data_IF_881308877691
#
_entry.id   IF_881308877691
#
_cell.length_a   1.000
_cell.length_b   1.000
_cell.length_c   1.000
_cell.angle_alpha   90.00
_cell.angle_beta   90.00
_cell.angle_gamma   90.00
#
_symmetry.space_group_name_H-M   'P 1'
#
loop_
_entity.id
_entity.type
_entity.pdbx_description
1 polymer ?
#
# COMPACT_ATOMS: atom_id res chain seq x y z
N UNK A 1 6.76 -1.61 3.20
CA UNK A 1 5.71 -2.39 4.83
C UNK A 1 5.11 -3.53 4.43
N UNK A 2 4.13 -4.27 3.17
CA UNK A 2 3.18 -5.09 2.46
C UNK A 2 4.16 -5.61 1.90
N UNK A 3 5.22 -5.48 1.08
CA UNK A 3 5.81 -5.88 -0.25
C UNK A 3 6.93 -5.84 0.31
N UNK A 4 7.84 -6.06 -0.40
CA UNK A 4 9.47 -5.88 -1.36
C UNK A 4 9.22 -6.28 -2.48
N UNK A 5 10.22 -5.29 -3.65
CA UNK A 5 10.71 -5.56 -4.71
C UNK A 5 12.23 -5.20 -4.24
N UNK A 6 12.69 -5.94 -5.44
CA UNK A 6 14.17 -5.99 -6.07
C UNK A 6 14.37 -6.19 -7.26
N UNK A 7 15.76 -5.57 -7.13
CA UNK A 7 15.64 -4.96 -8.88
C UNK A 7 17.12 -5.49 -9.04
N UNK A 8 17.51 -6.69 -9.90
CA UNK A 8 18.83 -6.67 -10.23
C UNK A 8 18.96 -5.96 -11.45
N UNK A 9 20.60 -5.13 -11.66
CA UNK A 9 20.72 -3.87 -12.12
C UNK A 9 22.04 -3.84 -12.72
N UNK A 10 22.48 -4.43 -14.01
CA UNK A 10 23.42 -4.18 -14.30
C UNK A 10 24.58 -2.69 -14.46
N UNK A 11 25.70 -2.22 -13.30
CA UNK A 11 26.50 -1.77 -13.12
C UNK A 11 27.04 -0.54 -14.12
N UNK A 12 27.25 -1.38 -15.27
CA UNK A 12 28.16 -0.58 -16.89
C UNK A 12 26.76 -0.12 -17.23
N UNK A 13 26.14 -0.60 -17.78
CA UNK A 13 24.55 -0.16 -18.46
C UNK A 13 23.98 0.96 -17.88
N UNK A 14 23.63 0.79 -16.33
CA UNK A 14 22.23 0.94 -16.17
C UNK A 14 21.03 0.41 -15.75
N UNK A 15 20.83 -0.81 -16.71
CA UNK A 15 20.22 -1.66 -16.93
C UNK A 15 19.33 -2.28 -16.13
N UNK A 16 17.98 -2.51 -16.04
CA UNK A 16 17.14 -3.12 -14.92
C UNK A 16 17.65 -5.07 -15.96
N UNK A 17 18.92 -5.96 -15.34
CA UNK A 17 18.43 -7.31 -15.92
C UNK A 17 17.37 -7.74 -15.70
N UNK A 18 16.09 -7.94 -14.24
CA UNK A 18 14.92 -8.75 -13.98
C UNK A 18 15.26 -7.95 -12.72
N UNK A 19 13.77 -8.73 -12.37
CA UNK A 19 12.80 -8.35 -10.94
C UNK A 19 12.49 -9.28 -10.23
N UNK A 20 12.50 -9.05 -8.81
CA UNK A 20 11.35 -10.23 -7.95
C UNK A 20 10.39 -9.26 -6.89
N UNK A 21 9.28 -10.00 -6.76
CA UNK A 21 8.89 -9.11 -5.98
C UNK A 21 8.05 -10.10 -5.17
N UNK A 22 7.61 -9.63 -3.58
CA UNK A 22 7.18 -11.10 -2.31
C UNK A 22 7.22 -9.67 -1.12
N UNK A 23 5.32 -10.59 -0.40
CA UNK A 23 4.87 -10.67 0.62
C UNK A 23 6.33 -10.42 1.54
N UNK A 24 6.18 -9.08 2.42
CA UNK A 24 6.80 -9.05 3.43
C UNK A 24 6.70 -10.04 4.73
N UNK A 25 8.09 -10.76 4.76
CA UNK A 25 8.10 -11.98 5.61
C UNK A 25 7.51 -11.33 7.13
N UNK A 26 7.72 -9.84 7.57
CA UNK A 26 8.07 -9.85 8.76
C UNK A 26 5.87 -9.62 8.80
N UNK A 27 4.72 -9.56 7.84
CA UNK A 27 3.61 -9.79 8.04
C UNK A 27 3.21 -10.86 9.09
N UNK A 28 3.95 -11.98 9.72
CA UNK A 28 3.60 -12.54 10.62
C UNK A 28 4.20 -11.86 12.10
N UNK A 29 4.27 -11.04 11.87
CA UNK A 29 4.75 -10.03 13.49
C UNK A 29 4.10 -8.92 13.64
N UNK A 30 3.02 -8.47 12.38
CA UNK A 30 1.91 -7.25 12.67
C UNK A 30 1.85 -6.87 11.13
N UNK A 31 0.61 -6.67 10.19
CA UNK A 31 -0.05 -6.09 9.15
C UNK A 31 0.32 -4.42 8.85
N UNK A 32 1.06 -3.51 9.57
CA UNK A 32 1.06 -2.74 9.59
C UNK A 32 2.42 -2.48 10.60
N UNK A 33 3.57 -1.00 9.99
CA UNK A 33 4.63 -0.57 10.94
C UNK A 33 4.56 -0.59 12.19
N UNK A 34 3.28 0.17 12.75
CA UNK A 34 2.94 -0.05 14.43
C UNK A 34 3.15 -1.12 14.88
N UNK A 35 1.55 -2.04 14.54
CA UNK A 35 1.90 -3.58 15.21
C UNK A 35 3.64 -4.26 14.94
N UNK A 36 4.24 -4.24 13.84
CA UNK A 36 5.51 -4.71 14.12
C UNK A 36 6.27 -3.91 15.31
N UNK A 37 6.38 -2.38 15.37
CA UNK A 37 7.45 -1.93 16.48
C UNK A 37 6.53 -2.74 17.69
N UNK A 38 5.32 -2.45 17.91
CA UNK A 38 5.13 -3.11 19.41
C UNK A 38 5.21 -4.50 19.01
N UNK A 39 5.19 -5.74 18.59
CA UNK A 39 6.04 -7.06 18.79
C UNK A 39 7.50 -6.97 18.83
N UNK A 40 8.47 -6.23 18.45
CA UNK A 40 9.47 -5.58 18.89
C UNK A 40 9.80 -5.09 20.22
N UNK A 41 8.74 -4.14 20.45
CA UNK A 41 9.30 -4.15 21.78
C UNK A 41 8.23 -4.51 22.99
N UNK A 42 7.65 -5.66 22.05
CA UNK A 42 6.78 -6.75 24.04
C UNK A 42 8.12 -7.79 23.84
N UNK A 43 8.88 -8.35 22.89
CA UNK A 43 10.22 -9.48 22.63
C UNK A 43 11.27 -8.90 21.87
N UNK A 44 12.42 -8.26 22.53
CA UNK A 44 13.08 -7.66 22.10
C UNK A 44 14.09 -8.69 20.73
N UNK A 45 13.74 -9.95 20.72
CA UNK A 45 14.48 -11.06 19.73
C UNK A 45 13.11 -11.33 18.81
N UNK A 46 11.80 -10.53 18.90
CA UNK A 46 11.34 -10.48 18.11
C UNK A 46 11.62 -9.12 16.68
N UNK A 47 12.18 -8.52 17.18
CA UNK A 47 12.79 -7.24 16.34
C UNK A 47 14.24 -8.22 15.37
N UNK A 48 15.00 -9.11 16.37
CA UNK A 48 15.80 -9.65 15.68
C UNK A 48 15.53 -10.97 14.60
N UNK A 49 14.41 -11.21 14.94
CA UNK A 49 14.02 -12.41 14.24
C UNK A 49 13.27 -11.81 12.34
N UNK A 50 12.87 -10.65 13.13
CA UNK A 50 11.95 -10.07 11.57
C UNK A 50 12.96 -10.00 10.79
N UNK A 51 14.63 -9.16 11.35
CA UNK A 51 15.97 -8.57 10.76
C UNK A 51 15.96 -10.09 9.81
N UNK A 52 15.80 -11.25 10.79
CA UNK A 52 16.94 -12.55 9.90
C UNK A 52 15.89 -12.77 9.10
N UNK A 53 14.57 -12.64 9.30
CA UNK A 53 13.54 -13.32 8.15
C UNK A 53 13.61 -12.40 7.02
N UNK A 54 13.70 -11.18 6.79
CA UNK A 54 13.73 -10.35 5.59
C UNK A 54 14.91 -10.74 5.06
N UNK A 55 16.50 -10.74 5.98
CA UNK A 55 17.63 -11.35 5.15
C UNK A 55 17.48 -12.63 4.62
N UNK A 56 16.83 -13.96 5.48
CA UNK A 56 16.81 -14.77 4.73
C UNK A 56 16.07 -14.92 3.35
N UNK A 57 15.10 -14.27 3.21
CA UNK A 57 14.49 -13.73 2.11
C UNK A 57 14.60 -12.96 1.03
N UNK A 58 15.64 -12.61 1.28
CA UNK A 58 16.25 -11.63 0.43
C UNK A 58 17.15 -12.34 -0.43
N UNK A 59 17.95 -13.46 0.57
CA UNK A 59 18.92 -14.08 0.05
C UNK A 59 18.48 -15.08 -0.80
N UNK A 60 17.10 -15.26 -0.70
CA UNK A 60 16.61 -16.72 -1.28
C UNK A 60 16.09 -15.98 -2.75
N UNK A 61 15.63 -14.28 -2.84
CA UNK A 61 15.03 -13.80 -4.06
C UNK A 61 16.58 -13.76 -5.01
N UNK A 62 17.50 -13.28 -3.94
CA UNK A 62 18.92 -12.91 -4.76
C UNK A 62 19.30 -14.18 -5.60
N UNK A 63 19.47 -15.31 -4.95
CA UNK A 63 19.88 -16.78 -5.64
C UNK A 63 18.62 -16.98 -6.28
N UNK A 64 17.50 -16.85 -6.78
CA UNK A 64 16.23 -17.40 -7.72
C UNK A 64 16.65 -16.17 -9.16
N UNK A 65 16.66 -15.00 -8.31
CA UNK A 65 17.60 -13.85 -9.42
C UNK A 65 18.80 -14.26 -10.13
N UNK A 66 19.55 -14.42 -9.75
CA UNK A 66 20.69 -14.97 -9.95
C UNK A 66 21.24 -15.88 -11.13
N UNK A 67 20.17 -17.20 -10.43
CA UNK A 67 19.91 -18.45 -10.94
C UNK A 67 19.34 -17.91 -12.33
N UNK A 68 18.51 -17.67 -12.53
CA UNK A 68 17.22 -17.17 -13.11
C UNK A 68 18.06 -16.67 -14.88
N UNK A 69 19.19 -15.80 -14.52
CA UNK A 69 19.79 -15.19 -15.82
C UNK A 69 21.38 -15.34 -15.55
N UNK A 70 21.82 -16.91 -15.41
CA UNK A 70 23.49 -17.62 -15.42
C UNK A 70 24.63 -16.70 -14.58
N UNK A 71 23.57 -15.84 -13.59
CA UNK A 71 24.83 -15.10 -12.30
C UNK A 71 24.78 -15.59 -11.14
N UNK A 72 26.19 -15.79 -10.88
CA UNK A 72 26.41 -15.98 -9.20
C UNK A 72 26.00 -15.07 -8.34
N UNK A 73 25.35 -14.86 -7.02
CA UNK A 73 25.19 -13.58 -6.23
C UNK A 73 26.90 -13.42 -5.82
N UNK A 74 27.70 -13.98 -5.88
CA UNK A 74 29.05 -13.19 -5.63
C UNK A 74 29.58 -12.00 -6.71
N UNK A 75 28.49 -12.28 -7.80
CA UNK A 75 28.66 -10.81 -8.77
C UNK A 75 28.13 -9.71 -8.74
N UNK A 76 27.25 -10.01 -7.40
CA UNK A 76 26.48 -8.62 -6.96
C UNK A 76 27.47 -7.69 -6.43
N UNK A 77 28.15 -6.57 -6.88
CA UNK A 77 28.81 -5.97 -6.13
C UNK A 77 28.43 -4.79 -4.86
N UNK A 78 27.19 -4.48 -5.60
CA UNK A 78 26.64 -3.26 -4.32
C UNK A 78 25.26 -3.72 -4.08
N UNK A 79 24.40 -3.15 -3.14
CA UNK A 79 23.14 -3.19 -2.69
C UNK A 79 22.99 -1.66 -2.32
N UNK A 80 21.66 -1.00 -2.81
CA UNK A 80 20.85 0.31 -2.21
C UNK A 80 19.16 -0.27 -1.96
N UNK A 81 19.21 -0.41 -0.58
CA UNK A 81 17.98 -0.32 0.47
C UNK A 81 17.21 0.75 0.62
N UNK A 82 16.35 1.17 0.11
CA UNK A 82 15.30 1.46 0.85
C UNK A 82 14.10 1.36 1.08
N UNK A 83 12.84 2.14 2.45
CA UNK A 83 12.04 1.79 3.05
C UNK A 83 12.10 2.97 4.33
N UNK A 84 10.75 2.83 4.38
CA UNK A 84 10.05 3.91 5.49
C UNK A 84 10.93 3.64 6.78
N UNK A 85 10.91 4.56 7.75
CA UNK A 85 11.89 4.76 8.89
C UNK A 85 11.81 3.29 9.69
N UNK A 86 10.54 2.75 10.19
CA UNK A 86 10.71 1.67 10.71
C UNK A 86 11.50 0.04 10.19
N UNK A 87 10.96 0.00 8.55
CA UNK A 87 11.37 -1.28 7.91
C UNK A 87 13.06 -1.28 8.07
N UNK A 88 13.50 0.25 7.95
CA UNK A 88 15.04 0.95 7.79
C UNK A 88 15.82 0.29 8.90
N UNK A 89 15.32 0.67 9.98
CA UNK A 89 15.55 0.37 11.57
C UNK A 89 15.77 -0.88 11.67
N UNK A 90 14.51 -1.90 11.35
CA UNK A 90 14.40 -3.18 11.44
C UNK A 90 15.41 -4.29 10.42
N UNK A 91 15.65 -3.64 9.58
CA UNK A 91 16.56 -4.45 8.62
C UNK A 91 18.04 -3.71 9.21
N UNK A 92 18.46 -2.94 9.24
CA UNK A 92 19.70 -2.70 10.27
C UNK A 92 19.81 -3.00 11.73
N UNK A 93 18.67 -3.71 12.21
CA UNK A 93 19.18 -4.25 13.51
C UNK A 93 18.53 -3.23 14.72
N UNK A 94 18.66 -2.35 14.68
CA UNK A 94 18.35 -0.83 15.18
C UNK A 94 17.40 -0.92 15.95
N UNK A 95 17.27 -0.05 17.42
CA UNK A 95 16.49 -0.03 18.38
C UNK A 95 15.09 0.47 17.58
N UNK A 96 13.79 0.18 17.57
CA UNK A 96 12.94 0.86 17.06
C UNK A 96 12.07 1.56 17.95
N UNK A 97 11.93 1.51 19.58
CA UNK A 97 10.78 1.65 20.31
C UNK A 97 10.58 2.92 20.20
N UNK A 98 11.64 4.00 20.33
CA UNK A 98 11.45 5.26 20.21
C UNK A 98 10.83 5.84 18.75
N UNK A 99 10.46 5.26 18.06
CA UNK A 99 9.75 4.87 16.36
C UNK A 99 8.08 5.27 17.31
N UNK A 100 7.64 4.69 18.18
CA UNK A 100 6.45 4.61 18.87
C UNK A 100 6.29 5.58 19.74
N UNK A 101 6.81 6.24 20.38
CA UNK A 101 6.90 6.67 21.70
C UNK A 101 6.96 8.77 21.03
N UNK A 102 6.31 9.10 21.09
CA UNK A 102 6.93 10.91 20.80
C UNK A 102 8.02 11.48 21.68
N UNK A 103 9.28 11.86 21.03
CA UNK A 103 8.89 12.47 19.68
C UNK A 103 9.04 11.88 18.51
N UNK A 104 8.95 10.52 18.38
CA UNK A 104 9.25 9.54 17.32
C UNK A 104 10.09 9.60 16.45
N UNK A 105 12.10 9.95 16.96
CA UNK A 105 13.19 10.19 16.68
C UNK A 105 13.75 8.76 15.93
N UNK A 106 14.38 8.88 14.93
CA UNK A 106 14.84 7.82 14.52
C UNK A 106 16.42 7.93 15.46
N UNK A 107 17.04 6.19 15.30
CA UNK A 107 18.26 6.17 15.44
C UNK A 107 19.61 7.39 14.89
N UNK A 108 18.78 7.07 13.64
CA UNK A 108 19.75 8.21 12.77
C UNK A 108 19.13 8.61 11.67
N UNK A 109 19.48 9.52 10.89
CA UNK A 109 18.72 10.64 9.49
C UNK A 109 20.21 10.38 8.66
N UNK A 110 21.56 9.91 8.97
CA UNK A 110 22.27 9.77 8.29
C UNK A 110 22.34 8.77 7.25
N UNK A 111 23.01 8.83 5.89
CA UNK A 111 23.00 7.59 5.13
C UNK A 111 24.17 6.22 5.92
N UNK A 112 24.19 5.23 5.20
CA UNK A 112 24.57 4.30 5.97
C UNK A 112 25.41 3.20 5.11
N UNK A 113 26.92 3.63 5.19
CA UNK A 113 26.96 2.47 4.61
C UNK A 113 27.64 1.13 5.28
N UNK A 114 26.80 -0.34 4.98
CA UNK A 114 27.20 -1.19 5.82
C UNK A 114 27.67 -2.37 5.02
N UNK A 115 28.65 -3.43 5.31
CA UNK A 115 29.23 -4.56 4.20
C UNK A 115 28.03 -5.62 4.56
N UNK A 116 27.72 -5.91 3.80
CA UNK A 116 26.53 -6.84 2.94
C UNK A 116 26.49 -8.52 4.13
N UNK A 117 27.58 -8.76 4.27
CA UNK A 117 28.05 -9.74 5.20
C UNK A 117 27.82 -10.03 6.77
N UNK A 118 27.97 -8.19 7.25
CA UNK A 118 27.59 -8.22 8.67
C UNK A 118 25.99 -8.31 8.65
N UNK A 119 25.16 -7.81 7.20
CA UNK A 119 23.91 -8.18 8.08
C UNK A 119 23.15 -9.55 7.43
N UNK A 120 24.19 -10.43 6.79
CA UNK A 120 23.83 -11.69 6.55
C UNK A 120 23.44 -11.54 5.16
N UNK A 121 23.83 -10.60 4.26
CA UNK A 121 23.27 -11.09 3.09
C UNK A 121 24.69 -11.67 2.17
N UNK A 122 24.20 -12.69 1.21
CA UNK A 122 25.02 -13.44 0.71
C UNK A 122 24.96 -13.00 -0.60
N UNK A 123 25.93 -11.66 -1.03
CA UNK A 123 26.36 -11.62 -2.09
C UNK A 123 27.74 -11.09 -2.37
N UNK A 124 28.66 -10.41 -3.02
CA UNK A 124 30.00 -10.13 -2.98
C UNK A 124 30.58 -10.00 -1.44
N UNK A 125 31.71 -10.64 -1.31
CA UNK A 125 32.35 -10.80 0.36
C UNK A 125 32.91 -9.28 0.85
N UNK A 126 32.94 -8.23 -0.75
CA UNK A 126 33.26 -7.13 -0.41
C UNK A 126 32.03 -6.30 -0.52
N UNK A 127 31.06 -6.78 -1.26
CA UNK A 127 30.39 -5.53 -1.34
C UNK A 127 29.16 -5.03 0.16
N UNK A 128 29.26 -3.51 -0.67
CA UNK A 128 28.11 -2.57 0.81
C UNK A 128 26.61 -2.79 0.11
N UNK A 129 26.12 -2.26 1.40
CA UNK A 129 24.55 -1.89 1.36
C UNK A 129 24.61 -0.52 1.49
N UNK A 130 23.86 0.19 0.60
CA UNK A 130 23.71 1.81 0.72
C UNK A 130 22.69 2.13 1.12
N UNK A 131 22.31 2.32 2.59
CA UNK A 131 21.21 2.61 3.15
C UNK A 131 20.82 4.12 2.85
N UNK A 132 20.00 4.86 2.37
CA UNK A 132 19.46 5.91 1.95
C UNK A 132 19.25 6.33 3.24
N UNK A 133 19.64 7.72 3.73
CA UNK A 133 19.03 8.61 4.70
C UNK A 133 17.12 8.89 5.12
N UNK A 134 17.41 8.90 6.53
CA UNK A 134 15.17 9.14 6.67
C UNK A 134 15.58 10.37 6.97
N UNK A 135 14.04 11.07 6.75
CA UNK A 135 13.60 12.50 7.46
C UNK A 135 13.32 12.57 8.60
N UNK A 136 12.02 11.77 9.13
CA UNK A 136 11.19 11.86 10.93
C UNK A 136 11.44 10.11 10.77
N UNK A 137 10.69 10.08 11.95
CA UNK A 137 10.10 8.30 12.53
C UNK A 137 8.80 7.99 11.73
N UNK A 138 8.20 8.84 10.87
CA UNK A 138 7.25 8.30 9.87
C UNK A 138 7.60 8.68 8.41
N UNK A 139 8.61 9.38 8.00
CA UNK A 139 9.24 9.85 6.49
C UNK A 139 10.54 9.54 6.55
N UNK A 140 10.19 7.89 5.60
CA UNK A 140 11.57 7.34 5.71
C UNK A 140 12.67 7.61 3.92
N UNK A 141 13.49 6.36 3.73
CA UNK A 141 14.14 6.41 2.69
C UNK A 141 13.26 6.19 1.30
N UNK A 142 12.31 5.57 1.46
CA UNK A 142 11.60 5.49 0.64
C UNK A 142 11.28 6.76 0.12
N UNK A 143 10.83 7.57 1.17
CA UNK A 143 10.33 9.29 0.32
C UNK A 143 11.18 9.90 -0.16
N UNK A 144 12.97 9.55 -0.03
CA UNK A 144 13.67 10.08 -0.26
C UNK A 144 14.42 9.84 -1.61
N UNK A 145 13.66 8.08 -2.17
CA UNK A 145 14.21 7.55 -3.11
C UNK A 145 12.86 7.83 -4.39
N UNK A 146 11.76 8.75 -3.49
CA UNK A 146 10.89 8.57 -4.24
C UNK A 146 10.76 10.38 -5.13
N UNK A 147 11.89 11.43 -4.10
CA UNK A 147 12.29 12.47 -4.43
C UNK A 147 13.17 12.63 -5.67
N UNK A 148 14.30 11.49 -5.28
CA UNK A 148 15.31 11.64 -6.01
C UNK A 148 15.07 11.22 -7.44
N UNK A 149 14.37 10.14 -7.76
CA UNK A 149 14.02 9.28 -8.47
C UNK A 149 12.98 10.22 -9.51
N UNK A 150 11.72 10.71 -8.82
CA UNK A 150 10.99 11.74 -9.60
C UNK A 150 11.70 12.88 -10.58
N UNK A 151 12.84 13.27 -9.98
CA UNK A 151 13.34 14.34 -10.14
C UNK A 151 12.22 15.83 -9.87
N UNK A 152 11.54 15.56 -8.76
CA UNK A 152 10.42 16.57 -8.21
C UNK A 152 11.74 18.05 -8.16
N UNK A 153 12.61 17.78 -7.23
CA UNK A 153 13.37 19.04 -6.64
C UNK A 153 14.20 19.86 -7.81
N UNK A 154 14.13 19.31 -9.09
CA UNK A 154 14.60 19.96 -10.43
C UNK A 154 13.72 20.50 -10.80
N UNK A 155 12.33 20.29 -10.98
CA UNK A 155 11.26 21.02 -11.84
C UNK A 155 10.71 22.52 -11.74
N UNK A 156 11.26 23.23 -11.07
CA UNK A 156 11.47 24.55 -10.35
C UNK A 156 10.54 25.20 -9.59
N UNK A 157 10.66 26.16 -8.97
CA UNK A 157 9.46 26.74 -8.22
C UNK A 157 8.57 26.16 -7.42
N UNK A 158 7.32 25.40 -7.78
CA UNK A 158 6.67 24.68 -6.75
C UNK A 158 6.38 23.20 -7.13
N UNK A 159 6.55 22.52 -6.72
CA UNK A 159 6.01 21.04 -6.89
C UNK A 159 5.30 20.45 -6.11
N UNK A 160 4.90 19.24 -6.06
CA UNK A 160 4.01 18.26 -4.92
C UNK A 160 4.12 17.14 -5.25
N UNK A 161 4.60 16.18 -4.50
CA UNK A 161 4.98 14.69 -4.63
C UNK A 161 3.69 14.27 -3.77
N UNK A 162 3.54 13.04 -3.85
CA UNK A 162 2.41 12.17 -3.16
C UNK A 162 2.18 10.79 -3.39
N UNK A 163 3.29 10.38 -2.76
CA UNK A 163 3.11 8.32 -2.29
C UNK A 163 2.22 7.92 -1.60
N UNK A 164 0.88 7.06 -2.51
CA UNK A 164 -0.22 6.90 -2.09
C UNK A 164 0.37 5.36 -1.74
N UNK A 165 0.60 5.20 -0.85
CA UNK A 165 0.59 3.70 0.16
C UNK A 165 -0.51 2.95 1.18
N UNK A 166 -0.14 2.80 2.21
CA UNK A 166 -0.64 2.12 3.64
C UNK A 166 -0.44 3.16 4.50
N UNK A 167 0.36 4.01 4.14
CA UNK A 167 0.75 5.51 4.65
C UNK A 167 0.96 6.10 3.63
N UNK A 168 0.48 7.44 3.47
CA UNK A 168 1.05 8.41 2.17
C UNK A 168 1.79 9.60 2.81
N UNK A 169 2.98 9.51 1.81
CA UNK A 169 3.94 10.68 2.10
C UNK A 169 3.79 12.03 1.19
N UNK A 170 3.43 12.87 1.54
CA UNK A 170 3.77 14.02 0.76
C UNK A 170 5.10 14.68 0.70
N UNK A 171 5.54 15.46 -0.56
CA UNK A 171 6.33 16.49 -0.44
C UNK A 171 6.04 18.00 -1.16
N UNK A 172 6.25 18.48 -0.74
CA UNK A 172 5.81 20.02 -0.99
C UNK A 172 7.35 20.58 -1.47
N UNK A 173 7.72 21.20 -2.14
CA UNK A 173 8.68 22.17 -3.12
C UNK A 173 8.11 22.99 -3.58
N UNK A 174 9.04 24.19 -2.42
CA UNK A 174 8.99 25.59 -2.85
C UNK A 174 10.38 26.53 -2.78
N UNK A 175 10.43 26.50 -3.94
CA UNK A 175 11.75 27.08 -3.91
C UNK A 175 12.73 26.19 -3.70
N UNK A 176 14.14 26.72 -2.85
CA UNK A 176 14.87 25.67 -2.38
C UNK A 176 14.34 25.01 -1.10
N UNK A 177 13.35 25.20 -0.78
CA UNK A 177 12.54 24.50 0.39
C UNK A 177 12.04 23.11 -0.28
N UNK A 178 11.76 22.20 0.97
CA UNK A 178 11.41 20.96 0.62
C UNK A 178 10.78 20.50 1.77
N UNK A 179 9.43 20.69 2.26
CA UNK A 179 8.41 20.25 3.52
C UNK A 179 7.58 18.78 2.87
N UNK A 180 8.11 17.74 3.84
CA UNK A 180 7.38 16.29 3.92
C UNK A 180 7.03 16.42 5.22
N UNK A 181 5.54 15.43 4.72
CA UNK A 181 4.89 14.68 5.88
C UNK A 181 4.46 13.59 5.48
N UNK A 182 3.93 12.81 6.21
CA UNK A 182 3.70 11.50 6.46
C UNK A 182 1.89 11.75 6.95
N UNK A 183 0.83 10.84 6.62
CA UNK A 183 -0.39 10.57 7.39
C UNK A 183 -0.66 9.09 6.54
N UNK A 184 -1.09 8.65 8.07
CA UNK A 184 -2.44 7.44 7.64
C UNK A 184 -3.62 7.42 7.00
N UNK A 185 -3.34 7.03 5.48
CA UNK A 185 -4.52 6.88 4.64
C UNK A 185 -5.34 5.48 4.62
N UNK A 186 -4.73 4.26 5.66
CA UNK A 186 -5.13 3.35 4.88
C UNK A 186 -5.02 2.56 4.13
N UNK A 187 -5.16 0.87 3.88
CA UNK A 187 -4.98 0.47 2.68
C UNK A 187 -6.01 0.28 1.52
N UNK A 188 -7.09 1.38 1.64
CA UNK A 188 -8.10 1.56 0.81
C UNK A 188 -8.03 1.07 -0.85
N UNK A 189 -6.79 1.59 -1.05
CA UNK A 189 -6.55 1.91 -2.53
C UNK A 189 -5.51 0.70 -2.76
N UNK A 190 -5.62 -0.27 -1.89
CA UNK A 190 -4.27 -1.32 -1.93
C UNK A 190 -5.65 -2.49 -2.16
N UNK A 191 -6.67 -2.34 -2.16
CA UNK A 191 -7.81 -3.17 -2.07
C UNK A 191 -8.20 -4.02 -0.93
N UNK A 192 -7.32 -3.30 0.12
CA UNK A 192 -7.88 -4.11 1.64
C UNK A 192 -9.23 -3.17 2.27
N UNK A 193 -9.83 -4.15 3.41
CA UNK A 193 -10.79 -3.89 4.32
C UNK A 193 -12.10 -3.06 3.24
N UNK A 194 -12.23 -3.70 1.93
CA UNK A 194 -13.19 -3.30 0.95
C UNK A 194 -13.81 -5.02 0.78
N UNK A 195 -15.15 -5.27 0.57
CA UNK A 195 -15.73 -6.28 0.55
C UNK A 195 -15.29 -7.04 -0.50
N UNK A 196 -15.02 -6.64 -2.03
CA UNK A 196 -14.47 -6.77 -2.94
C UNK A 196 -13.19 -6.32 -3.45
N UNK A 197 -12.40 -5.84 -2.79
CA UNK A 197 -11.53 -4.70 -3.26
C UNK A 197 -10.49 -6.51 -3.17
N UNK A 198 -9.29 -5.57 -4.06
CA UNK A 198 -8.47 -6.67 -4.47
C UNK A 198 -7.09 -6.19 -4.99
N UNK A 199 -6.53 -6.41 -4.74
CA UNK A 199 -5.20 -5.62 -5.86
C UNK A 199 -5.34 -5.67 -7.36
N UNK A 200 -3.94 -4.94 -8.13
CA UNK A 200 -4.51 -4.85 -9.98
C UNK A 200 -3.77 -6.08 -9.85
N UNK A 201 -5.05 -7.00 -10.73
CA UNK A 201 -4.37 -8.28 -11.49
C UNK A 201 -5.21 -8.68 -12.33
N UNK A 202 -5.31 -9.36 -13.13
CA UNK A 202 -6.49 -9.81 -14.05
C UNK A 202 -7.80 -10.22 -13.39
N UNK A 203 -8.81 -9.56 -13.92
CA UNK A 203 -10.09 -9.20 -14.01
C UNK A 203 -10.79 -8.54 -13.00
N UNK A 204 -9.51 -7.55 -11.77
CA UNK A 204 -9.79 -6.39 -11.46
C UNK A 204 -9.94 -5.67 -11.89
N UNK A 205 -11.40 -4.57 -11.83
CA UNK A 205 -12.37 -3.89 -12.48
C UNK A 205 -10.99 -2.50 -11.91
N UNK A 206 -10.43 -2.24 -13.22
CA UNK A 206 -10.07 -0.64 -13.10
C UNK A 206 -10.81 0.53 -13.33
N UNK A 207 -11.71 0.34 -14.15
CA UNK A 207 -12.08 1.21 -14.70
C UNK A 207 -13.92 1.00 -14.25
N UNK A 208 -14.75 2.66 -13.97
CA UNK A 208 -16.06 2.40 -13.55
C UNK A 208 -16.24 3.76 -14.66
N UNK A 209 -17.43 3.50 -15.25
CA UNK A 209 -18.43 4.51 -15.91
C UNK A 209 -19.81 4.18 -15.62
N UNK A 210 -20.40 5.52 -14.98
CA UNK A 210 -21.70 5.76 -15.14
C UNK A 210 -22.76 6.50 -15.92
N UNK A 211 -23.61 6.36 -16.95
CA UNK A 211 -24.75 6.87 -17.68
C UNK A 211 -25.76 7.87 -16.23
N UNK A 212 -25.18 9.21 -16.82
CA UNK A 212 -25.38 10.21 -16.08
C UNK A 212 -27.37 10.20 -16.27
N UNK A 213 -28.20 9.69 -17.43
CA UNK A 213 -29.39 9.81 -17.26
C UNK A 213 -30.08 8.21 -17.68
N UNK A 214 -29.53 7.46 -17.62
CA UNK A 214 -29.68 5.77 -17.47
C UNK A 214 -29.71 5.07 -15.83
N UNK A 215 -28.37 5.65 -15.38
CA UNK A 215 -27.72 5.23 -14.66
C UNK A 215 -26.64 3.33 -14.97
N UNK A 216 -26.65 2.90 -16.32
CA UNK A 216 -26.28 1.81 -16.91
C UNK A 216 -25.01 1.91 -15.83
N UNK A 217 -23.96 1.16 -15.58
CA UNK A 217 -22.52 0.90 -15.17
C UNK A 217 -21.47 -0.05 -15.83
N UNK A 218 -21.05 0.81 -16.18
CA UNK A 218 -19.72 0.07 -17.44
C UNK A 218 -18.46 -0.45 -16.43
N UNK A 219 -18.05 -0.92 -16.74
CA UNK A 219 -16.51 -1.70 -16.56
C UNK A 219 -15.47 -2.13 -17.34
N UNK A 220 -14.37 -1.79 -16.86
CA UNK A 220 -13.40 -2.45 -17.46
C UNK A 220 -12.92 -3.51 -16.36
N UNK A 221 -12.13 -4.49 -16.93
CA UNK A 221 -11.06 -5.61 -16.18
C UNK A 221 -9.81 -5.22 -16.43
N UNK A 222 -8.79 -5.22 -15.76
CA UNK A 222 -7.24 -5.68 -16.27
C UNK A 222 -7.21 -7.15 -17.18
N UNK A 223 -6.65 -7.19 -18.29
CA UNK A 223 -6.68 -8.42 -19.10
C UNK A 223 -8.22 -9.10 -19.96
N UNK A 224 -8.71 -8.32 -19.72
CA UNK A 224 -10.29 -8.00 -20.46
C UNK A 224 -10.88 -9.45 -19.98
N UNK A 225 -10.66 -10.03 -18.73
CA UNK A 225 -11.21 -10.70 -17.82
C UNK A 225 -12.52 -10.59 -17.05
N UNK A 226 -13.25 -11.80 -17.39
CA UNK A 226 -14.30 -11.90 -16.07
C UNK A 226 -14.22 -11.05 -14.59
N UNK A 227 -15.07 -10.11 -14.09
CA UNK A 227 -14.75 -9.29 -12.69
C UNK A 227 -14.79 -10.22 -11.90
N UNK A 228 -13.62 -10.34 -11.13
CA UNK A 228 -13.65 -10.90 -9.68
C UNK A 228 -13.32 -10.25 -8.51
N UNK A 229 -13.32 -8.88 -8.61
CA UNK A 229 -12.95 -7.72 -7.45
C UNK A 229 -12.73 -6.26 -8.13
N UNK A 230 -12.25 -5.04 -7.23
CA UNK A 230 -12.10 -4.21 -7.78
C UNK A 230 -10.56 -3.42 -6.78
N UNK A 231 -9.83 -3.20 -8.02
CA UNK A 231 -8.32 -2.11 -7.42
C UNK A 231 -8.55 -0.97 -7.72
N UNK A 232 -7.59 -0.24 -6.75
CA UNK A 232 -7.71 0.96 -6.11
C UNK A 232 -8.08 2.04 -7.28
N UNK A 233 -7.93 1.90 -8.64
CA UNK A 233 -7.98 2.86 -9.63
C UNK A 233 -9.85 2.29 -9.98
N UNK A 234 -10.30 1.36 -10.09
CA UNK A 234 -11.98 1.35 -10.27
C UNK A 234 -12.40 1.31 -9.10
N UNK A 235 -12.12 1.82 -7.83
CA UNK A 235 -12.75 1.93 -6.17
C UNK A 235 -12.32 3.91 -6.45
N UNK A 236 -11.86 4.05 -7.24
CA UNK A 236 -11.37 6.09 -7.45
C UNK A 236 -12.52 6.39 -8.27
N UNK A 237 -12.41 5.34 -9.42
CA UNK A 237 -13.58 6.00 -10.34
C UNK A 237 -15.20 5.76 -10.07
N UNK A 238 -15.61 4.32 -9.26
CA UNK A 238 -16.36 4.52 -9.14
C UNK A 238 -17.13 5.86 -8.10
N UNK A 239 -16.20 6.04 -7.26
CA UNK A 239 -16.60 6.97 -6.81
C UNK A 239 -16.76 8.62 -7.05
N UNK A 240 -15.62 8.58 -8.11
CA UNK A 240 -15.69 9.79 -9.01
C UNK A 240 -16.78 9.89 -10.08
N UNK A 241 -17.80 8.36 -10.35
CA UNK A 241 -18.45 8.84 -11.04
C UNK A 241 -20.18 8.63 -10.52
N UNK A 242 -20.04 8.08 -9.62
CA UNK A 242 -21.14 8.56 -8.22
C UNK A 242 -20.95 9.80 -8.03
N UNK A 243 -20.35 10.65 -7.63
CA UNK A 243 -20.14 12.05 -7.30
C UNK A 243 -20.97 12.53 -8.82
N UNK A 244 -20.28 12.59 -9.96
CA UNK A 244 -20.53 13.10 -11.24
C UNK A 244 -21.71 12.87 -11.39
N UNK A 245 -22.70 11.74 -10.58
CA UNK A 245 -23.61 11.48 -11.38
C UNK A 245 -25.08 11.95 -10.34
N UNK A 246 -24.26 12.45 -9.14
CA UNK A 246 -25.47 12.93 -8.50
C UNK A 246 -25.98 11.47 -6.93
N UNK A 247 -25.47 10.10 -7.77
CA UNK A 247 -25.58 8.91 -6.76
C UNK A 247 -24.98 9.26 -5.18
N UNK A 248 -23.69 9.97 -5.30
CA UNK A 248 -23.46 10.58 -4.08
C UNK A 248 -23.42 11.73 -3.68
N UNK A 249 -23.43 12.34 -2.35
CA UNK A 249 -23.37 13.96 -2.58
C UNK A 249 -22.27 14.13 -2.00
N UNK A 250 -21.53 15.03 -2.02
CA UNK A 250 -20.26 15.54 -1.37
C UNK A 250 -19.79 14.96 -0.01
N UNK A 251 -20.69 14.71 0.27
CA UNK A 251 -20.95 13.82 2.37
C UNK A 251 -19.99 12.41 2.10
N UNK A 252 -20.65 12.33 1.23
CA UNK A 252 -20.30 10.67 0.51
C UNK A 252 -21.29 9.56 0.89
N UNK A 253 -22.38 10.21 1.29
CA UNK A 253 -24.41 9.27 1.58
C UNK A 253 -24.71 9.34 -0.23
N UNK A 254 -24.72 8.20 0.17
CA UNK A 254 -26.32 7.86 -1.21
C UNK A 254 -27.64 8.78 -1.43
N UNK A 255 -27.53 8.95 -2.64
CA UNK A 255 -28.66 10.08 -2.62
C UNK A 255 -29.85 8.89 -3.28
N UNK A 256 -30.94 8.86 -2.52
CA UNK A 256 -32.13 7.65 -2.18
C UNK A 256 -33.15 8.19 -3.58
N UNK A 257 -33.32 8.96 -4.25
CA UNK A 257 -34.33 9.14 -5.36
C UNK A 257 -33.93 9.18 -6.62
N UNK A 258 -33.09 8.62 -6.72
CA UNK A 258 -32.31 8.10 -8.37
C UNK A 258 -32.76 7.00 -8.74
N UNK A 259 -33.36 7.52 -10.34
CA UNK A 259 -34.33 6.71 -11.27
C UNK A 259 -33.68 5.49 -11.40
N UNK A 260 -34.07 4.19 -11.82
CA UNK A 260 -33.19 2.84 -11.83
C UNK A 260 -32.92 1.79 -10.66
N UNK A 261 -32.58 0.51 -11.63
CA UNK A 261 -31.84 0.00 -10.80
C UNK A 261 -30.95 0.24 -9.70
N UNK A 262 -30.70 1.71 -9.76
CA UNK A 262 -29.28 2.55 -8.42
C UNK A 262 -30.04 1.76 -7.22
N UNK A 263 -30.47 1.33 -7.12
CA UNK A 263 -31.20 0.71 -5.52
C UNK A 263 -30.71 -0.87 -5.08
N UNK A 264 -30.35 -1.17 -6.70
CA UNK A 264 -29.47 -2.91 -6.64
C UNK A 264 -27.93 -2.63 -6.67
N UNK A 265 -27.58 -1.76 -7.35
CA UNK A 265 -26.50 -0.89 -7.43
C UNK A 265 -26.18 -1.03 -6.11
N UNK A 266 -25.83 -2.05 -5.08
CA UNK A 266 -25.40 -2.19 -3.77
C UNK A 266 -24.45 -2.17 -3.69
N UNK A 267 -24.01 -1.11 -3.03
CA UNK A 267 -22.38 -0.28 -2.85
C UNK A 267 -23.50 0.11 -1.46
N UNK A 268 -23.46 -0.63 -0.55
CA UNK A 268 -23.68 -0.60 0.95
C UNK A 268 -22.27 -0.66 2.10
N UNK A 269 -22.58 0.37 2.39
CA UNK A 269 -22.07 1.53 3.48
C UNK A 269 -21.65 0.69 4.98
N UNK A 270 -21.47 -0.14 5.20
CA UNK A 270 -21.21 -0.61 6.40
C UNK A 270 -20.51 -0.15 7.48
N UNK A 271 -20.48 0.42 8.61
CA UNK A 271 -19.98 1.40 9.68
C UNK A 271 -20.03 -0.19 11.01
N UNK A 272 -18.72 -0.49 11.51
CA UNK A 272 -18.32 -0.73 12.77
C UNK A 272 -18.98 -2.36 13.85
N UNK A 273 -17.48 -2.38 14.08
CA UNK A 273 -17.16 -3.30 15.25
C UNK A 273 -17.72 -4.57 15.57
N UNK A 274 -16.64 -5.49 16.60
CA UNK A 274 -16.48 -7.11 16.74
C UNK A 274 -17.92 -7.47 17.03
N UNK A 275 -18.42 -8.47 16.61
CA UNK A 275 -18.24 -10.06 17.48
C UNK A 275 -19.35 -10.60 16.37
N UNK A 276 -18.81 -12.25 16.56
CA UNK A 276 -19.14 -12.78 15.40
C UNK A 276 -20.88 -13.80 15.92
N UNK A 277 -21.86 -12.91 15.50
CA UNK A 277 -23.05 -13.73 14.80
C UNK A 277 -23.38 -14.27 14.33
N UNK A 278 -23.39 -15.30 14.22
CA UNK A 278 -24.53 -16.76 12.98
C UNK A 278 -25.66 -15.94 13.13
N UNK A 279 -26.04 -16.12 11.98
CA UNK A 279 -27.62 -15.25 11.81
C UNK A 279 -27.61 -15.63 9.85
N UNK A 280 -28.67 -17.20 10.31
CA UNK A 280 -28.95 -17.37 9.04
C UNK A 280 -30.26 -16.63 7.97
N UNK A 281 -29.92 -15.92 7.27
CA UNK A 281 -30.44 -14.33 6.72
C UNK A 281 -31.60 -15.14 6.11
N UNK A 282 -32.53 -15.23 6.28
CA UNK A 282 -34.08 -15.37 5.19
C UNK A 282 -34.18 -13.98 4.57
N UNK A 283 -34.83 -14.54 3.23
CA UNK A 283 -35.19 -13.72 2.16
C UNK A 283 -36.38 -12.68 2.40
N UNK A 284 -35.74 -11.66 2.87
CA UNK A 284 -36.55 -10.21 2.90
C UNK A 284 -35.42 -9.27 4.01
N UNK A 285 -35.10 -7.93 3.70
CA UNK A 285 -34.39 -7.12 4.68
C UNK A 285 -35.11 -6.33 5.26
N UNK A 286 -34.49 -5.80 6.17
CA UNK A 286 -35.17 -4.54 7.33
C UNK A 286 -34.18 -3.80 7.50
N UNK A 287 -34.12 -2.66 7.43
CA UNK A 287 -33.43 -1.39 7.28
C UNK A 287 -33.23 -0.85 8.63
N UNK A 288 -32.06 -0.65 9.03
CA UNK A 288 -32.37 0.42 10.47
C UNK A 288 -31.11 2.27 10.24
N UNK A 289 -31.77 2.95 10.62
CA UNK A 289 -31.21 4.51 10.60
C UNK A 289 -30.63 4.58 11.79
N UNK A 290 -29.21 5.28 11.27
CA UNK A 290 -28.04 6.10 11.93
C UNK A 290 -28.62 7.87 12.01
N UNK A 291 -29.14 7.82 13.30
CA UNK A 291 -30.19 9.16 13.89
C UNK A 291 -28.85 9.46 15.67
N UNK A 292 -27.89 8.88 15.83
CA UNK A 292 -27.19 9.19 17.00
C UNK A 292 -26.01 8.89 17.03
N UNK A 293 -24.70 9.72 16.96
CA UNK A 293 -23.99 9.95 17.85
C UNK A 293 -22.82 11.49 17.05
N UNK A 294 -23.67 12.87 17.65
CA UNK A 294 -22.61 13.55 17.27
C UNK A 294 -21.40 13.20 18.96
N UNK A 295 -20.29 12.82 18.93
CA UNK A 295 -19.04 13.02 19.87
C UNK A 295 -18.66 12.27 19.46
N UNK A 296 -16.85 12.67 19.52
CA UNK A 296 -15.79 12.02 19.43
C UNK A 296 -14.99 12.28 17.86
N UNK A 297 -14.63 13.62 17.44
CA UNK A 297 -13.91 13.76 16.13
C UNK A 297 -12.41 13.51 15.91
N UNK A 298 -12.12 12.48 15.99
CA UNK A 298 -10.72 11.83 15.57
C UNK A 298 -11.21 9.73 15.07
N UNK A 299 -10.82 10.25 13.63
CA UNK A 299 -11.39 8.41 12.67
C UNK A 299 -12.33 9.08 11.40
N UNK A 300 -11.53 9.76 10.42
CA UNK A 300 -12.43 9.97 9.85
C UNK A 300 -10.95 9.07 8.25
N UNK A 301 -11.71 7.88 7.26
CA UNK A 301 -10.92 7.00 6.68
C UNK A 301 -10.82 5.95 7.23
N UNK A 302 -11.79 4.98 6.83
CA UNK A 302 -11.57 4.03 6.42
C UNK A 302 -12.91 3.10 5.97
N UNK A 303 -13.00 2.09 4.95
CA UNK A 303 -14.17 1.33 5.02
C UNK A 303 -15.00 1.53 4.05
N UNK A 304 -15.65 0.83 2.64
CA UNK A 304 -17.11 0.73 2.26
C UNK A 304 -16.27 -0.09 0.86
N UNK A 305 -16.99 -1.27 0.17
CA UNK A 305 -17.75 -1.16 -1.00
C UNK A 305 -18.17 -2.46 -1.31
N UNK A 306 -19.40 -2.73 -1.64
CA UNK A 306 -19.89 -4.14 -2.24
C UNK A 306 -20.38 -3.72 -3.88
N UNK A 307 -19.91 -4.98 -4.92
CA UNK A 307 -20.59 -4.62 -5.89
C UNK A 307 -21.25 -5.82 -6.39
N UNK A 308 -22.26 -5.67 -6.54
CA UNK A 308 -23.25 -6.74 -7.00
C UNK A 308 -23.27 -7.22 -8.32
N UNK A 309 -22.08 -7.84 -9.09
CA UNK A 309 -22.84 -8.52 -10.18
C UNK A 309 -23.53 -9.48 -10.93
N UNK A 310 -24.72 -9.16 -11.28
CA UNK A 310 -25.77 -9.26 -12.21
C UNK A 310 -25.08 -10.44 -12.85
N UNK A 311 -25.35 -11.85 -13.25
CA UNK A 311 -24.73 -12.84 -13.96
C UNK A 311 -25.28 -12.50 -15.09
N UNK A 312 -24.44 -11.61 -16.28
CA UNK A 312 -25.18 -11.40 -17.56
C UNK A 312 -25.66 -13.17 -18.19
N UNK A 313 -26.95 -13.30 -18.10
CA UNK A 313 -27.51 -14.26 -18.90
C UNK A 313 -27.35 -14.42 -20.29
N UNK A 314 -26.42 -15.23 -20.08
CA UNK A 314 -25.29 -15.30 -21.63
C UNK A 314 -26.67 -16.12 -22.46
N UNK A 315 -27.50 -15.80 -22.98
CA UNK A 315 -28.45 -15.96 -24.12
C UNK A 315 -28.06 -15.73 -24.93
N UNK A 316 -27.52 -16.99 -26.08
CA UNK A 316 -27.90 -16.93 -27.30
C UNK A 316 -26.07 -18.19 -27.95
N UNK A 317 -26.12 -18.98 -28.29
CA UNK A 317 -25.09 -19.63 -29.12
C UNK A 317 -25.00 -21.26 -28.77
#
# INVERSE_FOLDING_TARGET
>A
TTKIALYLVDLVSGETIDADGFINPQIAYGEDVMSRIMSAMTDPQNALRMQEEVVSTLNKSIEDLCHRNDLSPEEILEMTLVGNTAMHHLFLGFPTRQLALSPFVPVTDEPIDIKARDLGLKISPGAYVHVLPVIAGFVGADHVAMLLSSGIVDQGEKAMGIDIGTNTEIALVIDDKIVSCSTASGPAFEGAHIRYGMRAAAGAIERVTIDPQTYEVKVMTIEDKPPVGVCGSGVLDAIAEMLKTGVLDERGKLVRDIPGEAHELGLVVLYGFHEPVDIHIPSQVHYTEASTLQHHAHQILTYIVQISFDRADYAGG
#
